data_IF_971573856023
#
_entry.id   IF_971573856023
#
_cell.length_a   1.000
_cell.length_b   1.000
_cell.length_c   1.000
_cell.angle_alpha   90.00
_cell.angle_beta   90.00
_cell.angle_gamma   90.00
#
_symmetry.space_group_name_H-M   'P 1'
#
loop_
_entity.id
_entity.type
_entity.pdbx_description
1 polymer ?
#
# COMPACT_ATOMS: atom_id res chain seq x y z
N UNK A 1 11.44 17.30 12.35
CA UNK A 1 11.17 17.08 10.89
C UNK A 1 11.07 18.92 10.62
N UNK A 2 12.00 19.27 9.51
CA UNK A 2 12.10 20.65 8.93
C UNK A 2 10.76 20.61 8.07
N UNK A 3 10.30 21.87 7.54
CA UNK A 3 9.50 21.82 6.57
C UNK A 3 10.23 21.53 5.31
N UNK A 4 11.49 21.53 4.66
CA UNK A 4 12.31 20.78 3.47
C UNK A 4 11.95 19.38 3.54
N UNK A 5 12.31 19.12 4.91
CA UNK A 5 12.20 17.32 4.98
C UNK A 5 10.97 16.66 4.82
N UNK A 6 9.80 17.96 5.41
CA UNK A 6 8.46 17.11 4.97
C UNK A 6 8.28 17.22 3.69
N UNK A 7 8.58 18.08 2.94
CA UNK A 7 8.14 18.18 1.49
C UNK A 7 8.98 16.79 0.89
N UNK A 8 9.91 16.12 1.13
CA UNK A 8 10.57 15.73 0.40
C UNK A 8 9.98 13.98 0.89
N UNK A 9 9.54 14.34 2.38
CA UNK A 9 9.05 12.96 2.50
C UNK A 9 7.30 12.09 2.21
N UNK A 10 6.77 13.29 1.78
CA UNK A 10 5.01 13.30 1.51
C UNK A 10 5.34 12.56 0.61
N UNK A 11 5.92 12.86 -0.57
CA UNK A 11 5.58 12.35 -2.46
C UNK A 11 6.58 10.37 -2.29
N UNK A 12 7.43 10.78 -1.40
CA UNK A 12 8.07 9.63 -1.29
C UNK A 12 7.40 8.58 -0.41
N UNK A 13 6.91 8.98 0.62
CA UNK A 13 5.63 7.92 1.24
C UNK A 13 4.44 7.69 0.35
N UNK A 14 3.93 8.48 -0.07
CA UNK A 14 2.64 8.73 -0.51
C UNK A 14 2.82 7.22 -2.10
N UNK A 15 4.06 7.65 -2.53
CA UNK A 15 4.65 6.48 -3.57
C UNK A 15 4.87 4.85 -3.05
N UNK A 16 5.54 5.29 -1.89
CA UNK A 16 5.78 3.78 -1.09
C UNK A 16 4.03 3.23 -0.76
N UNK A 17 3.59 3.62 -0.47
CA UNK A 17 2.20 3.47 -0.17
C UNK A 17 1.44 2.79 -1.01
N UNK A 18 1.10 3.55 -2.39
CA UNK A 18 0.55 3.17 -3.41
C UNK A 18 1.07 1.97 -3.73
N UNK A 19 2.25 1.61 -3.86
CA UNK A 19 2.63 0.73 -4.49
C UNK A 19 2.63 -0.60 -3.71
N UNK A 20 2.41 -0.51 -2.36
CA UNK A 20 2.28 -1.61 -1.49
C UNK A 20 0.54 -1.41 -1.86
N UNK A 21 0.08 -0.66 -1.58
CA UNK A 21 -1.30 -1.09 -1.47
C UNK A 21 -2.14 -1.91 -2.53
N UNK A 22 -1.56 -1.04 -3.45
CA UNK A 22 -1.82 -1.48 -5.11
C UNK A 22 -1.27 -3.25 -5.05
N UNK A 23 -0.28 -3.58 -4.84
CA UNK A 23 0.19 -5.04 -4.80
C UNK A 23 -0.40 -5.84 -4.39
N UNK A 24 -0.99 -5.80 -2.78
CA UNK A 24 -1.49 -6.56 -2.12
C UNK A 24 -2.99 -6.41 -2.88
N UNK A 25 -3.41 -5.84 -3.43
CA UNK A 25 -5.14 -5.44 -3.64
C UNK A 25 -5.04 -6.50 -4.92
N UNK A 26 -4.05 -6.22 -5.94
CA UNK A 26 -3.76 -6.64 -7.57
C UNK A 26 -3.53 -8.20 -7.24
N UNK A 27 -2.44 -8.76 -5.70
CA UNK A 27 -2.49 -9.99 -5.89
C UNK A 27 -3.55 -10.87 -5.58
N UNK A 28 -4.00 -10.36 -4.48
CA UNK A 28 -5.39 -10.65 -3.80
C UNK A 28 -5.95 -11.30 -4.99
N UNK A 29 -6.68 -10.32 -6.14
CA UNK A 29 -7.52 -10.46 -6.98
C UNK A 29 -6.77 -11.72 -8.18
N UNK A 30 -5.49 -11.26 -7.98
CA UNK A 30 -5.24 -12.49 -9.13
C UNK A 30 -5.57 -13.81 -8.35
N UNK A 31 -5.59 -14.46 -6.95
CA UNK A 31 -5.51 -15.64 -6.23
C UNK A 31 -6.99 -15.82 -5.88
N UNK A 32 -8.04 -14.48 -6.84
CA UNK A 32 -9.32 -15.06 -6.39
C UNK A 32 -9.91 -14.29 -5.03
N UNK A 33 -9.19 -13.34 -4.59
CA UNK A 33 -10.35 -12.07 -3.79
C UNK A 33 -10.78 -10.83 -4.83
N UNK A 34 -11.94 -10.59 -5.33
CA UNK A 34 -11.88 -9.29 -5.97
C UNK A 34 -12.01 -8.08 -4.89
N UNK A 35 -12.07 -8.04 -3.53
CA UNK A 35 -13.06 -7.16 -2.54
C UNK A 35 -12.48 -5.90 -2.93
N UNK A 36 -10.58 -5.61 -3.30
CA UNK A 36 -10.55 -4.64 -3.56
C UNK A 36 -10.97 -4.07 -4.65
N UNK A 37 -10.71 -4.69 -5.69
CA UNK A 37 -10.94 -4.06 -7.06
C UNK A 37 -12.57 -4.12 -7.30
N UNK A 38 -13.21 -4.47 -6.21
CA UNK A 38 -14.77 -4.69 -6.64
C UNK A 38 -15.56 -3.04 -5.58
N UNK A 39 -14.68 -2.77 -5.03
CA UNK A 39 -14.51 -1.40 -3.88
C UNK A 39 -14.07 -0.12 -4.86
N UNK A 40 -13.50 -0.18 -6.21
CA UNK A 40 -12.35 0.80 -6.48
C UNK A 40 -11.30 0.77 -5.73
N UNK A 41 -10.86 -0.22 -4.97
CA UNK A 41 -9.42 0.36 -4.54
C UNK A 41 -8.32 0.00 -5.11
N UNK A 42 -8.24 -0.95 -6.06
CA UNK A 42 -7.38 -1.52 -6.99
C UNK A 42 -6.81 -0.13 -7.87
N UNK A 43 -6.10 0.72 -7.22
CA UNK A 43 -5.72 1.07 -8.24
C UNK A 43 -4.43 2.40 -7.39
N UNK A 44 -3.80 2.79 -8.58
CA UNK A 44 -2.25 3.37 -8.53
C UNK A 44 -2.20 4.81 -8.00
N UNK A 45 -3.75 5.60 -8.23
CA UNK A 45 -4.24 6.66 -7.62
C UNK A 45 -4.03 6.47 -5.93
N UNK A 46 -2.94 7.44 -5.36
CA UNK A 46 -2.33 7.48 -4.09
C UNK A 46 -3.87 8.54 -3.25
N UNK A 47 -4.95 8.78 -3.47
CA UNK A 47 -5.99 8.91 -2.77
C UNK A 47 -6.89 8.26 -2.49
N UNK A 48 -7.10 6.86 -2.91
CA UNK A 48 -7.26 5.63 -2.40
C UNK A 48 -6.94 4.96 -1.00
N UNK A 49 -5.46 5.25 -1.30
CA UNK A 49 -4.68 4.64 0.38
C UNK A 49 -4.51 5.46 1.36
N UNK A 50 -4.75 6.35 1.28
CA UNK A 50 -4.73 7.83 2.50
C UNK A 50 -5.82 7.99 3.36
N UNK A 51 -5.52 7.57 4.70
CA UNK A 51 -6.29 7.61 5.58
C UNK A 51 -6.11 9.05 6.75
N UNK A 52 -7.25 9.90 6.46
CA UNK A 52 -7.34 11.30 6.62
C UNK A 52 -6.64 11.71 8.30
N UNK A 53 -7.09 10.97 9.19
CA UNK A 53 -6.73 11.11 10.81
C UNK A 53 -4.94 10.44 10.34
N UNK A 54 -4.55 9.57 9.53
CA UNK A 54 -2.87 8.72 9.78
C UNK A 54 -2.33 10.34 9.21
N UNK A 55 -3.08 10.74 8.29
CA UNK A 55 -2.20 11.61 7.95
C UNK A 55 -2.08 12.94 8.44
N UNK A 56 -2.57 13.37 8.97
CA UNK A 56 -2.80 14.50 9.95
C UNK A 56 -2.11 14.22 11.17
N UNK A 57 -1.91 12.85 11.60
CA UNK A 57 -0.82 12.66 12.54
C UNK A 57 0.44 12.43 11.78
N UNK A 58 0.44 11.98 10.56
CA UNK A 58 1.85 12.37 9.67
C UNK A 58 2.53 13.70 10.33
N UNK A 59 1.37 14.83 10.17
CA UNK A 59 1.98 16.41 9.77
C UNK A 59 2.58 16.98 11.22
N UNK A 60 1.39 16.41 11.99
CA UNK A 60 1.87 16.89 13.29
C UNK A 60 2.83 16.61 14.44
N UNK A 61 2.51 15.07 14.24
CA UNK A 61 3.43 14.46 15.16
C UNK A 61 4.25 13.49 14.37
N UNK A 62 4.53 13.27 13.61
CA UNK A 62 5.92 12.81 12.79
C UNK A 62 5.41 11.37 12.24
N UNK A 63 4.25 10.60 12.68
CA UNK A 63 3.92 9.66 12.59
C UNK A 63 2.63 9.08 12.04
N UNK A 64 2.36 8.42 11.27
CA UNK A 64 1.12 7.98 10.27
C UNK A 64 0.95 6.76 9.60
N UNK A 65 -0.54 7.18 9.24
CA UNK A 65 -0.58 5.74 8.46
C UNK A 65 -1.65 5.63 7.22
N UNK A 66 -1.55 4.78 6.46
CA UNK A 66 -2.43 4.53 5.61
C UNK A 66 -3.37 3.98 5.62
N UNK A 67 -4.63 3.73 4.66
CA UNK A 67 -5.86 2.96 4.34
C UNK A 67 -5.51 1.84 4.07
N UNK A 68 -5.62 0.34 4.50
CA UNK A 68 -5.11 -0.30 3.53
C UNK A 68 -6.19 -0.58 2.31
N UNK A 69 -5.92 -1.73 1.71
CA UNK A 69 -6.75 -2.47 0.91
C UNK A 69 -7.50 -3.30 1.54
N UNK A 70 -8.78 -3.60 1.21
CA UNK A 70 -9.63 -4.53 1.72
C UNK A 70 -9.34 -5.82 1.04
N UNK A 71 -9.09 -6.97 1.60
CA UNK A 71 -8.36 -8.35 2.04
C UNK A 71 -9.74 -9.14 2.33
N UNK A 72 -10.53 -10.01 1.83
CA UNK A 72 -10.96 -11.22 2.12
C UNK A 72 -10.23 -12.20 1.95
N UNK A 73 -9.54 -13.01 3.13
CA UNK A 73 -8.86 -14.22 3.17
C UNK A 73 -9.58 -16.21 2.51
N UNK A 74 -11.02 -15.61 3.02
CA UNK A 74 -12.08 -16.47 2.50
C UNK A 74 -12.05 -16.89 1.03
N UNK A 75 -12.16 -15.66 -0.10
CA UNK A 75 -11.93 -15.68 -1.66
C UNK A 75 -11.06 -16.33 -1.71
N UNK A 76 -9.94 -16.55 -1.04
CA UNK A 76 -8.77 -17.27 -1.45
C UNK A 76 -9.22 -18.81 -2.13
N UNK A 77 -8.40 -19.43 -3.19
CA UNK A 77 -8.05 -20.92 -3.16
C UNK A 77 -7.59 -21.48 -2.27
N UNK A 78 -6.74 -21.17 -1.51
CA UNK A 78 -5.86 -21.44 -0.57
C UNK A 78 -5.27 -20.60 -0.13
N UNK A 79 -6.70 -20.34 1.32
CA UNK A 79 -6.59 -18.96 1.84
C UNK A 79 -5.45 -19.56 2.87
N UNK A 80 -4.74 -20.17 3.50
CA UNK A 80 -3.58 -19.94 4.29
C UNK A 80 -2.39 -19.23 3.56
N UNK A 81 -1.99 -20.32 2.23
CA UNK A 81 -0.75 -19.70 1.28
C UNK A 81 -1.19 -18.53 0.63
N UNK A 82 -2.24 -18.50 0.02
CA UNK A 82 -2.76 -17.34 -0.35
C UNK A 82 -2.40 -15.92 0.15
N UNK A 83 -3.06 -15.85 1.59
CA UNK A 83 -2.57 -14.97 2.46
C UNK A 83 -1.54 -14.44 2.70
N UNK A 84 -0.34 -15.96 2.67
CA UNK A 84 0.91 -15.42 3.03
C UNK A 84 1.10 -14.62 1.90
N UNK A 85 1.26 -15.21 0.23
CA UNK A 85 1.76 -14.41 -0.56
C UNK A 85 1.33 -13.32 -0.63
N UNK A 86 -0.07 -12.90 -0.52
CA UNK A 86 -0.81 -11.37 -0.48
C UNK A 86 0.20 -10.51 0.62
N UNK A 87 0.14 -11.21 1.66
CA UNK A 87 1.01 -10.46 2.49
C UNK A 87 2.32 -9.65 2.59
N UNK A 88 2.86 -11.09 1.50
CA UNK A 88 4.36 -10.42 1.13
C UNK A 88 4.42 -9.44 0.21
N UNK A 89 3.50 -9.62 -0.89
CA UNK A 89 3.45 -8.91 -2.02
C UNK A 89 3.68 -7.43 -1.79
N UNK A 90 3.22 -6.88 -0.68
CA UNK A 90 3.24 -5.23 -0.45
C UNK A 90 4.93 -4.90 -0.31
N UNK A 91 5.33 -5.55 0.73
CA UNK A 91 6.75 -5.39 1.39
C UNK A 91 7.69 -5.65 -0.30
N UNK A 92 7.54 -6.79 -1.02
CA UNK A 92 8.26 -7.43 -2.31
C UNK A 92 7.68 -5.97 -3.09
N UNK A 93 7.10 -5.69 -3.82
CA UNK A 93 6.93 -4.37 -4.28
C UNK A 93 7.93 -3.17 -4.16
N UNK A 94 7.96 -2.78 -2.88
CA UNK A 94 8.71 -1.82 -2.52
C UNK A 94 9.99 -1.96 -2.86
N UNK A 95 10.69 -3.25 -2.05
CA UNK A 95 11.97 -3.60 -2.33
C UNK A 95 12.14 -3.76 -4.32
N UNK A 96 11.15 -4.12 -4.93
CA UNK A 96 11.74 -3.97 -6.41
C UNK A 96 11.84 -2.55 -6.95
N UNK A 97 11.07 -1.82 -6.39
CA UNK A 97 10.73 -0.24 -6.89
C UNK A 97 11.99 0.34 -6.23
N UNK A 98 12.88 -0.38 -5.08
CA UNK A 98 13.71 1.02 -4.40
C UNK A 98 15.00 0.08 -6.02
N UNK A 99 14.87 -0.86 -5.77
CA UNK A 99 16.40 -1.34 -6.57
C UNK A 99 15.92 -0.64 -8.11
N UNK A 100 14.92 -0.52 -8.47
CA UNK A 100 14.24 -0.02 -9.71
C UNK A 100 15.17 1.16 -9.47
N UNK A 101 14.54 2.39 -8.75
CA UNK A 101 14.39 3.72 -8.79
C UNK A 101 15.58 4.43 -7.97
N UNK A 102 16.31 3.41 -8.04
CA UNK A 102 18.09 3.88 -7.22
C UNK A 102 17.75 4.35 -5.69
N UNK A 103 17.57 3.10 -4.98
CA UNK A 103 17.82 3.77 -3.68
C UNK A 103 19.39 4.00 -3.65
N UNK A 104 19.93 3.73 -4.43
CA UNK A 104 21.57 3.97 -5.17
C UNK A 104 22.19 5.28 -4.34
#
# INVERSE_FOLDING_TARGET
MNFNNLLISIPTILYALTIHEYFHGWTANKFGDPTARLQGRLTLNPLAHIDILGALCFVFAHFGWGKPVPINPYNFRNPRRDNVIVSFAGPASNFVSALLFGII
#
